data_IF_693922706721
#
_entry.id   IF_693922706721
#
_cell.length_a   1.000
_cell.length_b   1.000
_cell.length_c   1.000
_cell.angle_alpha   90.00
_cell.angle_beta   90.00
_cell.angle_gamma   90.00
#
_symmetry.space_group_name_H-M   'P 1'
#
loop_
_entity.id
_entity.type
_entity.pdbx_description
1 polymer ?
#
# COMPACT_ATOMS: atom_id res chain seq x y z
N UNK A 1 5.70 1.56 13.48
CA UNK A 1 5.97 0.42 12.45
C UNK A 1 4.35 -0.09 12.01
N UNK A 2 4.37 0.24 10.53
CA UNK A 2 2.58 0.22 10.36
C UNK A 2 1.86 -1.25 10.18
N UNK A 3 0.51 -1.36 11.02
CA UNK A 3 0.28 -2.88 11.13
C UNK A 3 0.12 -4.17 9.48
N UNK A 4 -0.08 -2.99 8.46
CA UNK A 4 0.57 -3.20 6.89
C UNK A 4 1.43 -3.50 6.72
N UNK A 5 2.33 -3.02 7.11
CA UNK A 5 3.64 -3.69 6.46
C UNK A 5 3.48 -4.95 7.24
N UNK A 6 3.74 -5.67 8.14
CA UNK A 6 3.30 -6.93 8.50
C UNK A 6 2.79 -7.90 8.08
N UNK A 7 1.66 -7.20 7.33
CA UNK A 7 0.60 -7.88 6.60
C UNK A 7 0.92 -7.91 4.93
N UNK A 8 1.61 -6.80 4.38
CA UNK A 8 2.62 -6.77 3.22
C UNK A 8 3.36 -8.29 3.18
N UNK A 9 3.95 -8.82 4.21
CA UNK A 9 5.30 -9.13 4.43
C UNK A 9 5.23 -10.81 4.98
N UNK A 10 3.56 -10.96 4.90
CA UNK A 10 3.19 -12.04 5.77
C UNK A 10 1.96 -12.86 4.68
N UNK A 11 1.31 -11.79 4.47
CA UNK A 11 -0.09 -12.36 4.03
C UNK A 11 -0.09 -12.70 2.26
N UNK A 12 -1.43 -13.29 1.87
CA UNK A 12 -1.76 -13.61 0.55
C UNK A 12 -1.71 -12.09 -0.14
N UNK A 13 -1.71 -12.21 -1.81
CA UNK A 13 -1.69 -10.81 -2.37
C UNK A 13 -2.94 -10.15 -2.64
N UNK A 14 -4.14 -11.32 -2.53
CA UNK A 14 -6.01 -11.00 -2.06
C UNK A 14 -6.07 -10.27 -0.87
N UNK A 15 -5.05 -11.18 0.19
CA UNK A 15 -5.46 -10.62 1.61
C UNK A 15 -5.09 -8.93 1.65
N UNK A 16 -3.55 -8.52 0.89
CA UNK A 16 -3.24 -7.17 1.15
C UNK A 16 -3.44 -6.37 -0.12
N UNK A 17 -4.21 -7.16 -0.77
CA UNK A 17 -4.64 -5.82 -1.81
C UNK A 17 -6.28 -5.19 -1.09
N UNK A 18 -7.29 -6.30 -0.94
CA UNK A 18 -8.35 -5.52 0.03
C UNK A 18 -7.62 -4.29 1.04
N UNK A 19 -6.74 -4.38 1.74
CA UNK A 19 -6.73 -3.92 2.82
C UNK A 19 -5.69 -2.77 2.49
N UNK A 20 -4.94 -2.94 1.15
CA UNK A 20 -4.50 -1.58 0.30
C UNK A 20 -5.37 -0.61 -0.13
N UNK A 21 -6.30 -1.30 -0.83
CA UNK A 21 -7.54 -0.80 -1.16
C UNK A 21 -8.23 0.10 -0.27
N UNK A 22 -8.65 -0.54 0.81
CA UNK A 22 -9.15 0.24 2.36
C UNK A 22 -8.61 1.55 2.82
N UNK A 23 -7.46 1.53 2.72
CA UNK A 23 -6.42 2.28 3.08
C UNK A 23 -6.45 3.53 2.58
N UNK A 24 -6.11 3.47 1.07
CA UNK A 24 -6.26 3.83 0.24
C UNK A 24 -7.19 4.64 -0.63
N UNK A 25 -8.80 4.06 -0.04
CA UNK A 25 -9.41 4.73 -0.81
C UNK A 25 -11.05 4.57 -0.29
N UNK A 26 -11.20 4.11 1.25
CA UNK A 26 -12.64 3.83 1.87
C UNK A 26 -12.03 4.56 3.26
N UNK A 27 -10.56 4.94 3.35
CA UNK A 27 -10.35 5.30 4.56
C UNK A 27 -10.70 7.07 4.74
N UNK A 28 -11.07 7.23 6.01
CA UNK A 28 -11.81 8.42 6.71
C UNK A 28 -10.18 9.50 6.45
N UNK A 29 -10.31 10.90 5.76
CA UNK A 29 -9.06 11.77 5.73
C UNK A 29 -8.21 11.77 6.65
N UNK A 30 -8.66 11.45 7.92
CA UNK A 30 -8.08 11.68 9.40
C UNK A 30 -7.43 10.32 9.51
N UNK A 31 -8.05 9.50 8.52
CA UNK A 31 -7.13 7.95 9.23
C UNK A 31 -6.50 7.57 7.74
N UNK A 32 -6.51 8.37 6.59
CA UNK A 32 -5.45 8.11 5.26
C UNK A 32 -4.19 8.49 5.74
N UNK A 33 -3.37 7.20 5.25
CA UNK A 33 -1.82 7.27 4.81
C UNK A 33 -1.23 8.28 4.84
N UNK A 34 0.17 8.91 5.18
CA UNK A 34 0.60 9.41 4.45
C UNK A 34 1.32 9.10 3.14
N UNK A 35 2.03 9.88 2.09
CA UNK A 35 3.07 9.75 0.91
C UNK A 35 4.22 9.20 1.97
N UNK A 36 4.50 9.13 2.80
CA UNK A 36 5.88 8.50 3.38
C UNK A 36 5.59 7.13 3.44
N UNK A 37 4.25 6.72 4.36
CA UNK A 37 4.02 5.40 4.92
C UNK A 37 3.56 4.60 3.17
N UNK A 38 2.99 5.40 2.72
CA UNK A 38 2.66 4.52 1.50
C UNK A 38 3.63 4.35 0.44
N UNK A 39 4.83 5.13 0.48
CA UNK A 39 5.67 4.89 0.07
C UNK A 39 7.41 3.78 0.48
N UNK A 40 6.94 3.42 1.59
CA UNK A 40 7.67 2.22 2.49
C UNK A 40 6.59 1.03 1.96
N UNK A 41 5.44 1.04 1.78
CA UNK A 41 4.23 0.07 1.57
C UNK A 41 4.87 -0.65 0.62
N UNK A 42 4.89 0.81 -0.59
CA UNK A 42 5.52 0.66 -2.01
C UNK A 42 6.73 -0.45 -2.03
N UNK A 43 7.48 -0.03 -1.48
CA UNK A 43 8.99 -0.79 -1.27
C UNK A 43 8.95 -2.30 -0.93
N UNK A 44 8.02 -2.33 -0.09
CA UNK A 44 8.11 -3.53 0.71
C UNK A 44 6.96 -4.70 -0.49
N UNK A 45 6.52 -3.99 -0.85
CA UNK A 45 5.37 -4.71 -2.01
C UNK A 45 6.36 -5.17 -3.11
N UNK A 46 7.04 -3.90 -3.71
CA UNK A 46 8.30 -4.56 -4.67
C UNK A 46 9.53 -5.20 -4.38
N UNK A 47 9.44 -5.05 -2.86
CA UNK A 47 10.37 -6.22 -2.32
C UNK A 47 10.14 -7.75 -2.32
N UNK A 48 8.96 -7.71 -2.33
CA UNK A 48 7.87 -9.23 -2.31
C UNK A 48 8.14 -9.77 -3.95
N UNK A 49 7.98 -8.90 -5.07
CA UNK A 49 7.94 -9.29 -6.38
C UNK A 49 6.43 -9.65 -6.41
N UNK A 50 6.65 -10.50 -7.57
CA UNK A 50 5.95 -11.42 -8.46
C UNK A 50 4.28 -10.76 -8.54
N UNK A 51 3.24 -11.38 -7.89
CA UNK A 51 1.67 -10.21 -7.68
C UNK A 51 1.78 -9.34 -7.37
N UNK A 52 2.74 -9.12 -6.46
CA UNK A 52 2.51 -7.87 -5.28
C UNK A 52 2.96 -6.62 -6.35
N UNK A 53 3.93 -6.99 -7.11
CA UNK A 53 4.51 -5.89 -8.11
C UNK A 53 2.36 -4.60 -8.44
N UNK A 54 2.22 -5.77 -8.94
CA UNK A 54 0.68 -4.59 -9.26
C UNK A 54 0.68 -3.93 -8.34
N UNK A 55 0.76 -4.37 -6.80
CA UNK A 55 -0.23 -3.29 -6.17
C UNK A 55 1.03 -2.58 -5.19
N UNK A 56 2.29 -2.93 -5.73
CA UNK A 56 3.01 -1.36 -5.81
C UNK A 56 2.91 -0.35 -6.73
N UNK A 57 2.47 -0.59 -7.80
CA UNK A 57 1.99 0.19 -8.59
C UNK A 57 0.72 0.90 -8.81
N UNK A 58 -0.43 0.33 -7.71
CA UNK A 58 -1.21 1.20 -7.45
C UNK A 58 -1.26 2.36 -5.77
N UNK A 59 0.48 1.56 -5.43
CA UNK A 59 0.29 2.88 -4.07
C UNK A 59 1.59 4.18 -5.01
N UNK A 60 2.29 3.64 -5.99
CA UNK A 60 2.94 4.74 -6.86
C UNK A 60 1.95 5.58 -7.78
N UNK A 61 0.80 5.01 -8.22
CA UNK A 61 -0.41 5.98 -8.52
C UNK A 61 -1.02 7.33 -7.86
N UNK A 62 -1.31 6.34 -6.74
CA UNK A 62 -1.98 6.90 -5.22
C UNK A 62 -0.49 8.53 -5.26
N UNK A 63 0.83 7.79 -5.01
CA UNK A 63 1.78 8.59 -4.77
C UNK A 63 1.64 9.90 -5.51
N UNK A 64 1.75 9.74 -6.98
CA UNK A 64 1.91 10.20 -7.68
C UNK A 64 0.20 11.37 -8.14
N UNK A 65 -0.42 10.96 -7.37
CA UNK A 65 -1.75 11.83 -7.70
C UNK A 65 -1.51 13.04 -6.08
N UNK A 66 -0.93 12.49 -4.89
CA UNK A 66 -0.94 13.01 -3.48
C UNK A 66 0.03 14.18 -3.71
N UNK A 67 0.91 13.87 -4.84
CA UNK A 67 2.63 14.48 -4.76
C UNK A 67 2.25 15.78 -6.02
N UNK A 68 0.58 16.24 -6.55
CA UNK A 68 0.42 16.99 -7.51
C UNK A 68 -0.40 18.38 -6.66
#
# INVERSE_FOLDING_TARGET
MSAILELIRTESPGTVAETLDFFLYECSLDEAPDAAEVAEWRAALVARGGKFIRLAEVCQTWLDEEGL
#
